data_IF_203533812482
#
_entry.id   IF_203533812482
#
_cell.length_a   1.000
_cell.length_b   1.000
_cell.length_c   1.000
_cell.angle_alpha   90.00
_cell.angle_beta   90.00
_cell.angle_gamma   90.00
#
_symmetry.space_group_name_H-M   'P 1'
#
loop_
_entity.id
_entity.type
_entity.pdbx_description
1 polymer ?
#
# COMPACT_ATOMS: atom_id res chain seq x y z
N UNK A 1 31.94 -56.08 -20.54
CA UNK A 1 31.20 -54.75 -21.05
C UNK A 1 30.78 -54.08 -19.99
N UNK A 2 31.23 -53.01 -19.93
CA UNK A 2 30.83 -51.68 -19.73
C UNK A 2 29.96 -51.41 -18.36
N UNK A 3 31.08 -50.96 -17.09
CA UNK A 3 30.50 -49.73 -15.96
C UNK A 3 29.70 -49.05 -16.51
N UNK A 4 28.75 -49.03 -15.59
CA UNK A 4 27.74 -48.04 -15.64
C UNK A 4 27.87 -46.82 -13.71
N UNK A 5 28.55 -45.71 -14.70
CA UNK A 5 28.87 -44.70 -12.93
C UNK A 5 27.47 -43.66 -13.29
N UNK A 6 27.02 -43.76 -11.89
CA UNK A 6 25.83 -43.58 -11.62
C UNK A 6 26.50 -41.87 -11.29
N UNK A 7 26.80 -40.89 -11.93
CA UNK A 7 27.26 -39.56 -11.62
C UNK A 7 25.40 -38.48 -11.00
N UNK A 8 25.92 -38.44 -9.39
CA UNK A 8 25.02 -37.91 -8.84
C UNK A 8 25.18 -36.19 -8.85
N UNK A 9 24.51 -35.45 -10.08
CA UNK A 9 24.11 -34.33 -10.44
C UNK A 9 23.40 -33.90 -8.59
N UNK A 10 24.37 -33.78 -7.79
CA UNK A 10 24.26 -32.52 -6.82
C UNK A 10 23.64 -30.94 -7.28
N UNK A 11 22.55 -30.83 -7.12
CA UNK A 11 22.37 -29.72 -7.42
C UNK A 11 22.41 -28.60 -5.93
N UNK A 12 23.61 -27.64 -6.06
CA UNK A 12 23.90 -26.94 -5.00
C UNK A 12 22.57 -26.05 -5.29
N UNK A 13 21.73 -26.00 -4.24
CA UNK A 13 20.68 -24.99 -4.19
C UNK A 13 21.69 -23.78 -3.71
N UNK A 14 21.98 -22.51 -4.32
CA UNK A 14 22.74 -21.82 -3.55
C UNK A 14 21.07 -20.92 -3.12
N UNK A 15 21.00 -20.80 -1.86
CA UNK A 15 19.82 -20.58 -1.06
C UNK A 15 21.01 -19.08 -0.87
N UNK A 16 20.92 -18.28 -1.51
CA UNK A 16 21.37 -16.41 -1.31
C UNK A 16 20.95 -16.44 0.34
N UNK A 17 21.25 -15.83 1.58
CA UNK A 17 20.49 -15.83 2.60
C UNK A 17 20.07 -14.52 1.73
N UNK A 18 18.76 -14.42 1.57
CA UNK A 18 17.60 -13.50 2.08
C UNK A 18 17.75 -13.25 3.51
N UNK A 19 18.74 -11.82 3.42
CA UNK A 19 18.41 -11.06 4.42
C UNK A 19 16.80 -10.70 4.50
N UNK A 20 16.17 -11.41 4.83
CA UNK A 20 14.60 -11.31 5.43
C UNK A 20 14.97 -9.86 6.17
N UNK A 21 14.57 -9.04 5.46
CA UNK A 21 14.49 -7.78 6.29
C UNK A 21 13.76 -7.81 7.87
N UNK A 22 14.43 -7.81 8.88
CA UNK A 22 13.63 -7.57 9.97
C UNK A 22 13.38 -6.19 10.31
N UNK A 23 12.38 -6.22 10.29
CA UNK A 23 11.54 -4.48 10.47
C UNK A 23 11.61 -3.14 9.74
N UNK A 24 11.17 -3.61 8.46
CA UNK A 24 10.89 -2.06 7.61
C UNK A 24 9.32 -2.35 8.35
N UNK A 25 8.56 -3.11 8.52
CA UNK A 25 7.04 -2.62 9.02
C UNK A 25 6.98 -2.24 10.39
N UNK A 26 7.92 -2.28 11.41
CA UNK A 26 8.30 -1.48 12.50
C UNK A 26 9.34 -0.56 12.37
N UNK A 27 9.47 -0.18 11.29
CA UNK A 27 10.48 1.55 11.58
C UNK A 27 9.31 2.65 11.73
N UNK A 28 9.40 2.96 12.61
CA UNK A 28 8.68 4.07 13.00
C UNK A 28 9.67 5.53 13.04
N UNK A 29 10.86 5.59 11.92
CA UNK A 29 11.55 6.58 11.78
C UNK A 29 11.05 7.88 10.57
N UNK A 30 10.31 8.55 10.98
CA UNK A 30 9.95 10.33 10.41
C UNK A 30 11.27 9.76 9.50
N UNK A 31 10.35 10.31 7.93
CA UNK A 31 10.97 11.12 6.67
C UNK A 31 11.50 12.01 6.60
N UNK A 32 12.54 11.95 6.71
CA UNK A 32 12.60 13.37 6.06
C UNK A 32 13.17 13.60 4.81
N UNK A 33 13.58 12.85 3.85
CA UNK A 33 14.05 13.27 1.99
C UNK A 33 13.40 12.06 1.57
N UNK A 34 12.55 12.47 0.53
CA UNK A 34 12.14 10.82 -0.15
C UNK A 34 13.13 10.67 -1.65
N UNK A 35 14.83 10.51 -0.89
CA UNK A 35 15.46 9.84 -1.95
C UNK A 35 16.10 8.84 -1.37
N UNK A 36 16.32 7.81 -2.19
CA UNK A 36 17.08 6.33 -1.69
C UNK A 36 18.45 6.65 -1.00
N UNK A 37 18.71 5.92 0.08
CA UNK A 37 19.88 5.89 0.46
C UNK A 37 20.95 4.56 0.32
N UNK A 38 21.50 5.29 -0.95
CA UNK A 38 22.74 4.05 -1.56
C UNK A 38 23.56 3.97 -0.81
N UNK A 39 24.21 4.74 -0.53
CA UNK A 39 25.82 4.80 -0.47
C UNK A 39 25.66 4.92 1.02
N UNK A 40 26.67 4.61 1.48
CA UNK A 40 26.98 4.33 3.32
C UNK A 40 27.61 5.68 3.81
N UNK A 41 27.99 6.65 3.02
CA UNK A 41 28.08 8.05 3.02
C UNK A 41 26.64 8.83 3.03
N UNK A 42 25.66 8.32 2.90
CA UNK A 42 24.02 8.65 2.77
C UNK A 42 23.78 9.11 4.39
N UNK A 43 24.00 10.37 4.77
CA UNK A 43 23.42 10.39 6.04
C UNK A 43 21.99 9.94 6.39
N UNK A 44 21.15 10.96 5.65
CA UNK A 44 19.93 10.87 5.25
C UNK A 44 18.77 9.99 3.95
N UNK A 45 17.60 9.97 3.94
CA UNK A 45 17.16 9.41 3.03
C UNK A 45 16.30 8.12 3.30
N UNK A 46 15.67 7.55 2.19
CA UNK A 46 15.13 6.13 2.48
C UNK A 46 15.77 4.89 2.01
N UNK A 47 15.60 3.97 3.78
CA UNK A 47 17.00 2.74 3.41
C UNK A 47 16.35 1.56 2.57
N UNK A 48 16.82 0.79 2.11
CA UNK A 48 16.13 0.08 1.05
C UNK A 48 15.56 -0.91 1.42
N UNK A 49 14.88 -1.12 2.67
CA UNK A 49 13.69 -1.70 3.80
C UNK A 49 12.76 -1.33 3.24
N UNK A 50 12.50 0.35 2.84
CA UNK A 50 11.14 0.85 2.75
C UNK A 50 10.58 0.30 1.21
N UNK A 51 11.47 0.20 0.51
CA UNK A 51 10.81 -0.08 -1.36
C UNK A 51 10.61 -1.54 -1.23
N UNK A 52 9.30 -2.03 -1.27
CA UNK A 52 9.23 -3.43 -1.82
C UNK A 52 9.61 -3.87 -2.80
N UNK A 53 9.75 -5.15 -3.43
CA UNK A 53 10.64 -5.62 -4.82
C UNK A 53 9.45 -5.45 -5.61
N UNK A 54 8.35 -5.22 -5.96
CA UNK A 54 7.93 -5.51 -7.05
C UNK A 54 7.53 -3.10 -7.37
N UNK A 55 8.17 -2.22 -6.41
CA UNK A 55 7.82 -1.32 -6.77
C UNK A 55 9.60 -0.91 -7.10
N UNK A 56 9.81 -0.08 -8.18
CA UNK A 56 11.23 0.38 -8.66
C UNK A 56 11.74 1.66 -7.67
N UNK A 57 12.69 1.84 -7.18
CA UNK A 57 12.87 3.21 -6.39
C UNK A 57 12.47 4.41 -7.03
N UNK A 58 11.97 4.38 -8.12
CA UNK A 58 11.40 5.76 -8.79
C UNK A 58 10.02 5.81 -8.89
N UNK A 59 9.20 4.60 -8.32
CA UNK A 59 7.91 4.87 -7.94
C UNK A 59 7.95 5.04 -6.69
N UNK A 60 8.69 4.26 -5.55
CA UNK A 60 8.92 4.53 -3.64
C UNK A 60 9.32 6.02 -3.79
N UNK A 61 10.03 7.09 -4.43
CA UNK A 61 10.50 7.96 -4.47
C UNK A 61 9.30 8.84 -4.73
N UNK A 62 8.14 8.55 -5.92
CA UNK A 62 7.14 8.90 -6.22
C UNK A 62 5.94 9.15 -5.20
N UNK A 63 5.71 7.81 -4.73
CA UNK A 63 5.02 7.60 -3.20
C UNK A 63 5.06 8.32 -2.27
N UNK A 64 6.66 8.35 -2.18
CA UNK A 64 7.35 9.22 -0.51
C UNK A 64 6.67 10.38 -0.67
N UNK A 65 7.18 11.33 -1.91
CA UNK A 65 6.71 12.27 -2.13
C UNK A 65 5.41 13.00 -2.33
N UNK A 66 4.49 11.79 -2.69
CA UNK A 66 2.98 12.39 -2.48
C UNK A 66 2.12 11.54 -1.37
N UNK A 67 2.79 11.16 -0.70
CA UNK A 67 2.88 10.93 0.69
C UNK A 67 2.65 12.45 1.90
N UNK A 68 4.24 12.84 1.87
CA UNK A 68 4.66 14.08 2.38
C UNK A 68 4.13 15.37 1.85
N UNK A 69 3.53 15.47 0.69
CA UNK A 69 2.71 16.44 0.04
C UNK A 69 1.41 16.11 0.91
N UNK A 70 0.43 15.37 1.85
CA UNK A 70 -0.53 15.42 1.74
C UNK A 70 -0.70 15.09 3.39
N UNK A 71 -0.05 14.11 3.45
CA UNK A 71 0.36 13.78 5.28
C UNK A 71 1.38 14.32 6.18
N UNK A 72 0.84 14.16 7.02
CA UNK A 72 2.12 14.61 8.22
C UNK A 72 2.19 13.68 9.34
N UNK A 73 3.49 13.68 9.27
CA UNK A 73 4.61 12.94 10.38
C UNK A 73 4.39 11.36 9.30
N UNK A 74 4.97 11.23 8.34
CA UNK A 74 5.45 10.23 7.47
C UNK A 74 6.62 9.02 8.22
N UNK A 75 5.75 7.84 8.17
CA UNK A 75 7.21 7.54 8.84
C UNK A 75 7.83 6.39 7.60
N UNK A 76 8.92 5.70 7.72
CA UNK A 76 9.57 4.53 6.90
C UNK A 76 8.30 3.31 6.57
N UNK A 77 7.79 3.05 8.07
CA UNK A 77 6.81 1.64 7.49
C UNK A 77 5.39 2.32 6.75
N UNK A 78 4.71 3.41 6.37
CA UNK A 78 4.20 3.98 6.44
C UNK A 78 4.23 3.96 4.65
N UNK A 79 5.31 4.35 3.92
CA UNK A 79 5.79 4.17 2.83
C UNK A 79 5.23 2.75 2.55
N UNK A 80 5.80 1.82 2.98
CA UNK A 80 6.15 0.24 2.37
C UNK A 80 4.60 -0.11 2.92
N UNK A 81 3.66 0.61 3.79
CA UNK A 81 2.17 0.14 3.71
C UNK A 81 1.42 0.61 2.68
N UNK A 82 1.60 1.51 2.27
CA UNK A 82 0.97 1.75 0.74
C UNK A 82 1.53 1.99 -0.60
N UNK A 83 2.61 1.14 -0.84
CA UNK A 83 2.91 0.11 -1.48
C UNK A 83 2.63 -1.16 -1.58
N UNK A 84 2.32 -1.81 -0.51
CA UNK A 84 1.81 -3.26 -0.44
C UNK A 84 0.44 -3.46 -0.54
N UNK A 85 0.11 -1.88 -0.14
CA UNK A 85 -2.00 -1.66 -0.52
C UNK A 85 -1.50 -2.07 -1.74
N UNK A 86 -1.26 -1.58 -2.70
CA UNK A 86 -1.28 -1.22 -4.12
C UNK A 86 -0.66 -2.65 -4.66
N UNK A 87 0.40 -2.84 -4.34
CA UNK A 87 0.63 -4.12 -4.96
C UNK A 87 -0.42 -5.53 -4.47
N UNK A 88 -1.06 -5.39 -3.47
CA UNK A 88 -1.98 -6.13 -3.38
C UNK A 88 -3.47 -6.33 -4.10
N UNK A 89 -3.73 -5.17 -5.02
CA UNK A 89 -4.49 -4.64 -5.51
C UNK A 89 -4.03 -4.92 -7.43
N UNK A 90 -2.51 -4.48 -7.25
CA UNK A 90 -1.93 -5.07 -9.00
C UNK A 90 -2.07 -6.58 -9.16
N UNK A 91 -1.79 -7.64 -8.08
CA UNK A 91 -1.10 -8.84 -8.45
C UNK A 91 -2.68 -9.54 -8.44
N UNK A 92 -3.54 -9.14 -7.77
CA UNK A 92 -5.08 -9.95 -7.49
C UNK A 92 -5.59 -9.61 -8.77
N UNK A 93 -4.89 -8.82 -9.61
CA UNK A 93 -6.06 -8.61 -10.78
C UNK A 93 -7.10 -7.69 -10.76
N UNK A 94 -7.52 -6.92 -9.30
CA UNK A 94 -8.90 -6.67 -8.99
C UNK A 94 -8.79 -5.11 -9.61
N UNK A 95 -7.66 -4.54 -9.47
CA UNK A 95 -7.39 -2.88 -9.84
C UNK A 95 -7.19 -2.54 -11.27
N UNK A 96 -7.85 -4.02 -12.43
CA UNK A 96 -7.15 -4.02 -13.77
C UNK A 96 -7.79 -3.18 -15.00
N UNK A 97 -6.62 -2.38 -15.51
CA UNK A 97 -6.91 -1.08 -16.02
C UNK A 97 -6.71 0.22 -15.36
N UNK A 98 -6.37 0.83 -13.88
CA UNK A 98 -6.37 1.40 -13.12
C UNK A 98 -4.24 1.73 -12.67
N UNK A 99 -4.18 2.68 -13.05
CA UNK A 99 -2.64 2.95 -12.77
C UNK A 99 -2.33 2.71 -10.99
N UNK A 100 -0.79 2.05 -10.64
CA UNK A 100 -0.74 2.07 -9.20
C UNK A 100 -0.87 3.28 -8.51
N UNK A 101 -0.01 4.26 -9.22
CA UNK A 101 -0.22 5.40 -8.47
C UNK A 101 -1.13 6.09 -8.50
N UNK A 102 -2.34 5.99 -9.49
CA UNK A 102 -3.92 6.80 -9.26
C UNK A 102 -4.76 5.91 -7.67
N UNK A 103 -4.26 4.48 -7.95
CA UNK A 103 -4.87 3.89 -6.46
C UNK A 103 -3.97 4.51 -5.30
N UNK A 104 -2.75 5.12 -5.42
CA UNK A 104 -1.71 4.92 -4.18
C UNK A 104 -2.41 6.96 -3.87
N UNK A 105 -2.94 7.51 -5.19
CA UNK A 105 -3.63 8.46 -4.56
C UNK A 105 -4.88 9.21 -3.93
N UNK A 106 -5.90 7.83 -4.71
CA UNK A 106 -7.21 7.24 -4.53
C UNK A 106 -7.05 7.33 -2.68
N UNK A 107 -6.14 6.20 -2.30
CA UNK A 107 -5.62 5.54 -1.02
C UNK A 107 -5.94 7.04 -0.03
N UNK A 108 -4.42 7.70 -0.28
CA UNK A 108 -4.09 9.24 0.31
C UNK A 108 -4.89 10.27 0.35
N UNK A 109 -5.92 10.13 -0.52
CA UNK A 109 -7.05 11.17 -0.70
C UNK A 109 -7.91 10.51 0.70
N UNK A 110 -8.54 9.39 0.84
CA UNK A 110 -9.25 8.90 1.69
C UNK A 110 -8.83 9.32 2.80
N UNK A 111 -7.96 8.89 3.08
CA UNK A 111 -6.94 9.46 4.67
C UNK A 111 -7.15 11.25 5.32
N UNK A 112 -7.07 11.85 4.17
CA UNK A 112 -7.40 12.99 3.95
C UNK A 112 -8.54 13.73 4.46
N UNK A 113 -9.59 13.19 3.38
CA UNK A 113 -11.08 13.22 3.82
C UNK A 113 -11.57 12.85 4.86
N UNK A 114 -10.74 11.67 5.12
CA UNK A 114 -11.55 11.15 6.66
C UNK A 114 -10.64 11.88 7.92
N UNK A 115 -10.22 12.90 7.81
CA UNK A 115 -9.37 14.10 8.51
C UNK A 115 -8.35 12.99 9.82
N UNK A 116 -7.55 12.19 8.73
CA UNK A 116 -6.55 10.85 9.40
C UNK A 116 -5.39 11.46 8.87
N UNK A 117 -4.83 12.83 8.53
CA UNK A 117 -3.88 13.62 7.75
C UNK A 117 -2.94 13.35 8.70
N UNK A 118 -2.99 13.56 10.07
CA UNK A 118 -1.47 13.97 11.10
C UNK A 118 -1.80 12.53 11.77
N UNK A 119 -2.65 11.42 11.68
CA UNK A 119 -2.69 10.58 12.50
C UNK A 119 -1.90 8.94 11.82
N UNK A 120 -0.56 9.00 11.71
CA UNK A 120 0.08 7.64 10.76
C UNK A 120 -0.67 6.66 11.89
N UNK A 121 -0.57 6.38 12.79
CA UNK A 121 -1.15 5.12 13.68
C UNK A 121 -2.30 4.58 12.82
N UNK A 122 -3.17 5.52 12.52
CA UNK A 122 -4.23 5.04 11.41
C UNK A 122 -4.50 4.79 10.27
N UNK A 123 -3.79 5.02 9.51
CA UNK A 123 -3.56 5.06 7.91
C UNK A 123 -3.56 3.62 7.46
N UNK A 124 -2.78 2.89 8.25
CA UNK A 124 -2.79 1.02 8.16
C UNK A 124 -4.06 0.64 8.33
N UNK A 125 -4.86 0.76 9.43
CA UNK A 125 -6.02 -0.07 9.34
C UNK A 125 -7.49 0.23 8.49
N UNK A 126 -7.11 1.99 7.78
CA UNK A 126 -7.77 2.35 6.87
C UNK A 126 -7.77 1.78 5.63
N UNK A 127 -6.22 1.79 4.87
CA UNK A 127 -5.81 0.90 3.99
C UNK A 127 -6.58 0.02 3.89
N UNK A 128 -6.13 -0.80 4.83
CA UNK A 128 -6.33 -2.40 5.17
C UNK A 128 -7.40 -2.92 5.17
N UNK A 129 -8.56 -1.71 5.52
CA UNK A 129 -9.83 -2.21 5.42
C UNK A 129 -10.44 -1.92 3.93
N UNK A 130 -10.01 -1.16 3.40
CA UNK A 130 -10.44 -0.31 1.89
C UNK A 130 -10.11 -1.58 1.16
N UNK A 131 -8.47 -2.22 0.85
CA UNK A 131 -7.96 -3.25 0.52
C UNK A 131 -8.97 -4.37 0.37
N UNK A 132 -9.05 -4.82 1.50
CA UNK A 132 -10.15 -6.01 1.87
C UNK A 132 -11.69 -6.07 1.61
N UNK A 133 -11.89 -4.97 1.57
CA UNK A 133 -13.40 -4.47 0.88
C UNK A 133 -13.17 -4.88 -0.35
N UNK A 134 -12.37 -3.77 -0.68
CA UNK A 134 -11.95 -4.34 -2.76
C UNK A 134 -12.01 -5.40 -2.83
N UNK A 135 -11.04 -6.60 -2.39
CA UNK A 135 -11.05 -7.55 -2.78
C UNK A 135 -12.25 -8.38 -2.37
N UNK A 136 -12.97 -8.62 -1.36
CA UNK A 136 -14.05 -9.43 -0.99
C UNK A 136 -15.17 -9.22 -1.66
N UNK A 137 -15.44 -7.33 -2.61
CA UNK A 137 -16.66 -7.55 -3.33
C UNK A 137 -15.50 -7.14 -5.18
N UNK A 138 -14.40 -7.66 -5.63
CA UNK A 138 -13.76 -8.66 -6.86
C UNK A 138 -13.89 -7.04 -7.26
N UNK A 139 -13.64 -6.04 -7.13
CA UNK A 139 -13.41 -4.58 -7.45
C UNK A 139 -14.49 -3.84 -7.72
N UNK A 140 -16.11 -4.14 -7.24
CA UNK A 140 -16.84 -3.36 -7.47
C UNK A 140 -16.91 -2.21 -7.01
N UNK A 141 -16.09 -2.22 -5.53
CA UNK A 141 -16.69 -0.85 -4.84
C UNK A 141 -15.20 -0.62 -4.28
N UNK A 142 -14.15 -0.20 -5.70
CA UNK A 142 -12.91 0.76 -4.76
C UNK A 142 -13.31 2.43 -4.66
N UNK A 143 -11.56 2.88 -4.24
CA UNK A 143 -11.20 4.03 -3.63
C UNK A 143 -12.42 5.30 -4.20
N UNK A 144 -12.36 5.28 -5.57
CA UNK A 144 -13.06 6.19 -6.45
C UNK A 144 -14.31 6.48 -5.79
N UNK A 145 -15.23 5.10 -5.53
CA UNK A 145 -15.86 4.90 -4.78
C UNK A 145 -16.92 5.60 -3.34
N UNK A 146 -15.38 5.46 -2.41
CA UNK A 146 -15.28 5.64 -1.57
C UNK A 146 -15.34 7.40 -1.30
N UNK A 147 -14.03 7.83 -2.04
CA UNK A 147 -14.26 9.09 -2.35
C UNK A 147 -15.26 9.67 -2.80
N UNK A 148 -16.10 9.42 -4.22
CA UNK A 148 -17.24 10.24 -4.31
C UNK A 148 -18.22 10.10 -3.32
N UNK A 149 -18.41 9.25 -1.91
CA UNK A 149 -19.07 9.32 -1.24
C UNK A 149 -18.77 10.37 -0.29
N UNK A 150 -17.29 10.09 0.58
CA UNK A 150 -17.01 10.95 1.20
C UNK A 150 -16.85 12.71 0.66
N UNK A 151 -16.97 13.11 0.02
CA UNK A 151 -16.79 14.36 -1.09
C UNK A 151 -18.54 14.89 -0.69
N UNK A 152 -19.54 14.07 -0.99
CA UNK A 152 -21.04 14.02 -1.20
C UNK A 152 -21.85 14.42 0.16
N UNK A 153 -21.00 13.42 1.29
CA UNK A 153 -21.29 13.68 2.59
C UNK A 153 -20.79 14.96 3.54
N UNK A 154 -19.88 15.52 2.62
CA UNK A 154 -19.63 16.77 2.98
C UNK A 154 -18.37 16.55 4.04
N UNK A 155 -17.77 18.01 4.31
CA UNK A 155 -16.28 17.19 5.59
C UNK A 155 -16.43 17.12 6.71
N UNK A 156 -17.55 17.30 7.67
CA UNK A 156 -17.66 17.17 9.23
C UNK A 156 -18.26 15.59 9.21
N UNK A 157 -18.90 14.96 8.26
CA UNK A 157 -19.36 13.97 8.33
C UNK A 157 -18.33 13.29 7.69
N UNK A 158 -17.88 13.02 6.51
CA UNK A 158 -16.09 12.51 5.94
C UNK A 158 -15.63 12.29 7.16
N UNK A 159 -15.17 13.33 8.06
CA UNK A 159 -14.22 13.66 9.13
C UNK A 159 -14.84 12.68 10.19
N UNK A 160 -16.15 12.99 10.73
CA UNK A 160 -16.69 12.30 11.57
C UNK A 160 -16.32 10.11 11.39
N UNK A 161 -16.67 9.88 10.28
CA UNK A 161 -16.81 8.65 9.95
C UNK A 161 -15.96 7.59 10.57
N UNK A 162 -16.67 6.70 11.80
CA UNK A 162 -15.46 5.34 12.53
C UNK A 162 -15.30 4.31 10.96
N UNK A 163 -14.23 3.44 11.23
CA UNK A 163 -14.18 2.76 10.41
C UNK A 163 -15.36 1.14 10.03
N UNK A 164 -15.77 1.36 11.36
CA UNK A 164 -17.11 0.27 11.12
C UNK A 164 -18.53 1.10 10.67
N UNK A 165 -18.43 2.23 10.40
CA UNK A 165 -19.16 3.32 9.29
C UNK A 165 -18.63 3.57 8.11
N UNK A 166 -17.75 3.66 7.94
CA UNK A 166 -16.96 3.11 6.19
C UNK A 166 -17.46 1.92 5.85
N UNK A 167 -16.71 1.25 6.86
CA UNK A 167 -17.34 -0.64 6.12
C UNK A 167 -18.66 -0.38 6.13
N UNK A 168 -19.74 -0.26 7.02
CA UNK A 168 -21.36 -0.23 6.43
C UNK A 168 -21.43 0.60 5.02
N UNK A 169 -20.76 1.61 4.72
CA UNK A 169 -21.30 2.55 3.67
C UNK A 169 -20.76 2.02 2.48
N UNK A 170 -19.29 1.24 2.54
CA UNK A 170 -18.87 0.03 1.50
C UNK A 170 -19.75 -0.94 1.11
N UNK A 171 -20.46 -1.95 2.20
CA UNK A 171 -21.43 -2.93 1.86
C UNK A 171 -22.39 -1.94 1.11
N UNK A 172 -23.18 -1.03 1.36
CA UNK A 172 -23.97 -0.31 1.33
C UNK A 172 -24.38 0.32 -0.31
N UNK A 173 -22.89 0.85 -0.89
CA UNK A 173 -22.65 0.99 -2.18
C UNK A 173 -22.43 -0.57 -3.12
N UNK A 174 -22.23 -1.26 -2.66
CA UNK A 174 -21.72 -2.58 -2.80
C UNK A 174 -23.91 -3.26 -3.31
N UNK A 175 -24.27 -2.91 -2.82
CA UNK A 175 -25.84 -3.36 -2.98
C UNK A 175 -26.68 -2.40 -3.60
N UNK A 176 -26.37 -1.11 -3.64
CA UNK A 176 -26.88 -0.26 -4.92
C UNK A 176 -26.51 -0.61 -6.07
N UNK A 177 -24.72 -0.80 -6.39
CA UNK A 177 -24.65 -1.17 -7.45
C UNK A 177 -25.24 -2.97 -8.11
N UNK A 178 -25.55 -3.50 -7.14
CA UNK A 178 -26.27 -4.72 -7.34
C UNK A 178 -27.58 -4.54 -8.02
N UNK A 179 -28.38 -3.54 -7.40
CA UNK A 179 -29.93 -3.39 -7.79
C UNK A 179 -29.86 -2.08 -9.29
N UNK A 180 -28.63 -1.64 -9.47
CA UNK A 180 -28.34 -0.83 -10.79
C UNK A 180 -28.94 0.62 -10.87
N UNK A 181 -28.95 0.77 -9.04
CA UNK A 181 -28.95 2.19 -8.75
C UNK A 181 -27.82 2.96 -9.06
#
# INVERSE_FOLDING_TARGET
MKYLAAIALTFTIISSPVLADVDADRDITLVTKCTPKIFPSDREGLPPSVSIEVFSWSDTTKVCNEMMRVLEGVRHKDITNFEKAVAVLHFSQISYGTDDMQILKELIEIIRLRGLYDKPDRWYETNNLIVRAWNAFNGVVGPRHIITFLRSAGPDAAKGLSDDGLTRMIILMKHQYQRGD
#
